data_IF_900969234387
#
_entry.id   IF_900969234387
#
_cell.length_a   1.000
_cell.length_b   1.000
_cell.length_c   1.000
_cell.angle_alpha   90.00
_cell.angle_beta   90.00
_cell.angle_gamma   90.00
#
_symmetry.space_group_name_H-M   'P 1'
#
loop_
_entity.id
_entity.type
_entity.pdbx_description
1 polymer ?
#
# COMPACT_ATOMS: atom_id res chain seq x y z
N UNK A 1 -44.54 47.13 -14.80
CA UNK A 1 -44.58 45.98 -15.53
C UNK A 1 -43.02 45.63 -15.79
N UNK A 2 -42.19 44.30 -14.77
CA UNK A 2 -41.25 45.04 -14.79
C UNK A 2 -41.07 43.33 -14.46
N UNK A 3 -40.28 43.35 -15.34
CA UNK A 3 -39.21 41.52 -15.34
C UNK A 3 -37.89 42.05 -14.83
N UNK A 4 -37.82 40.96 -13.24
CA UNK A 4 -36.92 41.14 -12.92
C UNK A 4 -36.83 39.34 -12.48
N UNK A 5 -35.97 38.59 -13.00
CA UNK A 5 -35.24 37.35 -12.70
C UNK A 5 -35.09 36.35 -11.45
N UNK A 6 -35.13 34.68 -12.01
CA UNK A 6 -35.08 33.84 -11.58
C UNK A 6 -33.38 34.05 -11.32
N UNK A 7 -33.55 33.11 -10.09
CA UNK A 7 -32.40 32.75 -9.29
C UNK A 7 -32.72 31.30 -8.49
N UNK A 8 -32.44 30.31 -9.23
CA UNK A 8 -32.92 29.00 -8.12
C UNK A 8 -30.92 28.98 -7.78
N UNK A 9 -30.87 29.54 -6.89
CA UNK A 9 -29.61 29.33 -6.44
C UNK A 9 -29.53 27.64 -5.78
N UNK A 10 -29.17 26.82 -6.54
CA UNK A 10 -28.59 25.52 -6.68
C UNK A 10 -27.21 25.39 -6.03
N UNK A 11 -27.19 25.51 -4.38
CA UNK A 11 -26.29 25.20 -3.56
C UNK A 11 -25.99 23.89 -3.21
N UNK A 12 -25.17 22.79 -4.44
CA UNK A 12 -24.42 21.38 -4.07
C UNK A 12 -23.65 21.92 -3.31
N UNK A 13 -23.75 22.32 -1.91
CA UNK A 13 -22.65 22.12 -1.43
C UNK A 13 -21.91 20.44 -1.42
N UNK A 14 -20.64 21.10 -1.79
CA UNK A 14 -19.91 20.03 -2.36
C UNK A 14 -19.57 19.32 -1.12
N UNK A 15 -19.83 18.38 -0.60
CA UNK A 15 -19.40 17.75 0.77
C UNK A 15 -17.77 17.31 1.18
N UNK A 16 -17.02 17.88 1.26
CA UNK A 16 -15.67 17.53 1.11
C UNK A 16 -15.40 16.07 1.86
N UNK A 17 -15.32 15.40 1.34
CA UNK A 17 -14.67 14.00 2.09
C UNK A 17 -13.33 14.39 3.55
N UNK A 18 -13.50 13.97 4.40
CA UNK A 18 -12.41 13.94 5.60
C UNK A 18 -11.96 12.56 5.50
N UNK A 19 -10.96 12.66 6.66
CA UNK A 19 -9.91 11.67 6.80
C UNK A 19 -10.53 11.55 8.17
N UNK A 20 -10.84 9.76 8.23
CA UNK A 20 -11.19 8.95 9.37
C UNK A 20 -10.19 9.10 10.62
N UNK A 21 -8.48 9.36 10.19
CA UNK A 21 -7.81 9.58 11.57
C UNK A 21 -7.24 10.92 11.80
N UNK A 22 -7.68 11.81 11.00
CA UNK A 22 -7.57 12.92 11.59
C UNK A 22 -8.57 14.08 11.74
N UNK A 23 -9.71 13.56 11.09
CA UNK A 23 -10.96 14.56 10.87
C UNK A 23 -10.50 15.45 10.20
N UNK A 24 -10.05 16.07 9.16
CA UNK A 24 -9.59 17.12 8.41
C UNK A 24 -9.13 16.67 6.73
N UNK A 25 -9.66 17.74 6.12
CA UNK A 25 -10.33 17.59 4.32
C UNK A 25 -8.22 17.38 4.50
N UNK A 26 -7.45 18.17 4.82
CA UNK A 26 -6.06 18.67 4.55
C UNK A 26 -5.46 17.70 5.66
N UNK A 27 -4.45 16.82 5.04
CA UNK A 27 -3.47 15.89 5.79
C UNK A 27 -2.91 16.39 7.34
N UNK A 28 -2.00 15.90 8.25
CA UNK A 28 -1.16 16.25 9.46
C UNK A 28 0.06 17.47 9.03
N UNK A 29 -0.12 17.82 7.89
CA UNK A 29 1.27 18.26 7.35
C UNK A 29 0.00 19.81 6.38
N UNK A 30 -0.94 20.19 7.09
CA UNK A 30 -2.14 20.67 6.45
C UNK A 30 -1.90 20.94 4.85
N UNK A 31 -1.65 19.75 4.28
CA UNK A 31 -1.26 19.85 2.56
C UNK A 31 -2.50 19.54 2.42
N UNK A 32 -3.17 19.28 0.87
CA UNK A 32 -3.75 18.56 -0.18
C UNK A 32 -3.32 17.31 -0.68
N UNK A 33 -3.89 16.32 0.55
CA UNK A 33 -3.31 14.55 -0.25
C UNK A 33 -4.73 14.13 -0.61
N UNK A 34 -4.82 13.30 -1.24
CA UNK A 34 -5.55 12.16 -1.78
C UNK A 34 -5.98 11.11 -0.51
N UNK A 35 -7.30 10.92 -0.72
CA UNK A 35 -8.59 9.95 0.24
C UNK A 35 -8.30 8.93 -0.63
N UNK A 36 -7.43 7.50 0.50
CA UNK A 36 -7.75 6.17 -0.24
C UNK A 36 -8.90 5.68 1.03
N UNK A 37 -10.06 5.22 0.13
CA UNK A 37 -11.12 4.54 1.05
C UNK A 37 -10.89 2.94 1.02
N UNK A 38 -11.12 2.79 2.44
CA UNK A 38 -11.68 1.25 3.03
C UNK A 38 -12.54 0.60 2.39
N UNK A 39 -12.59 -0.55 1.44
CA UNK A 39 -13.36 -0.95 0.55
C UNK A 39 -14.45 -1.80 1.66
N UNK A 40 -14.37 -2.04 2.73
CA UNK A 40 -15.35 -2.29 4.37
C UNK A 40 -16.25 -1.40 4.69
N UNK A 41 -15.11 -0.67 5.43
CA UNK A 41 -15.81 0.44 5.95
C UNK A 41 -16.52 1.48 5.57
N UNK A 42 -15.97 1.74 4.46
CA UNK A 42 -16.09 2.99 3.87
C UNK A 42 -15.21 4.23 3.76
N UNK A 43 -14.66 4.32 5.25
CA UNK A 43 -13.34 4.78 5.50
C UNK A 43 -12.80 6.12 5.02
N UNK A 44 -12.24 7.03 4.33
CA UNK A 44 -11.67 7.80 3.78
C UNK A 44 -10.24 8.00 4.95
N UNK A 45 -9.28 7.93 4.02
CA UNK A 45 -7.60 8.49 4.66
C UNK A 45 -6.69 8.56 4.43
N UNK A 46 -6.07 9.71 4.94
CA UNK A 46 -4.90 10.35 3.91
C UNK A 46 -3.59 9.24 3.76
N UNK A 47 -3.20 8.79 2.85
CA UNK A 47 -1.90 8.40 3.22
C UNK A 47 -0.96 8.70 4.61
N UNK A 48 -0.69 9.58 4.08
CA UNK A 48 0.57 9.59 5.38
C UNK A 48 -0.43 10.03 6.95
N UNK A 49 -1.50 9.75 7.02
CA UNK A 49 -2.16 9.55 7.87
C UNK A 49 -2.24 8.15 8.66
N UNK A 50 -2.07 7.33 8.01
CA UNK A 50 -1.48 5.95 8.50
C UNK A 50 0.15 4.97 7.91
N UNK A 51 0.81 6.44 7.83
CA UNK A 51 1.77 5.85 6.95
C UNK A 51 2.45 5.01 5.57
N UNK A 52 1.33 4.87 4.77
CA UNK A 52 1.54 5.21 3.76
C UNK A 52 2.37 6.15 2.56
N UNK A 53 2.84 5.34 2.47
CA UNK A 53 3.70 6.28 1.22
C UNK A 53 2.89 6.48 -0.65
N UNK A 54 2.98 7.56 -0.95
CA UNK A 54 2.69 8.01 -2.03
C UNK A 54 2.71 7.10 -3.41
N UNK A 55 3.89 6.82 -3.58
CA UNK A 55 4.17 5.41 -4.16
C UNK A 55 3.69 4.05 -4.02
N UNK A 56 2.45 3.57 -3.27
CA UNK A 56 2.07 2.59 -2.81
C UNK A 56 0.65 2.83 -3.28
N UNK A 57 0.12 4.10 -3.56
CA UNK A 57 -1.25 4.54 -3.86
C UNK A 57 -1.92 3.98 -5.05
N UNK A 58 -1.25 3.86 -6.13
CA UNK A 58 -1.63 3.09 -7.48
C UNK A 58 -1.46 1.46 -7.04
N UNK A 59 -0.98 1.13 -6.25
CA UNK A 59 -0.72 -0.86 -5.76
C UNK A 59 -2.26 -0.80 -5.07
N UNK A 60 -2.46 0.21 -4.09
CA UNK A 60 -3.68 -0.32 -3.31
C UNK A 60 -5.31 0.22 -4.04
N UNK A 61 -5.02 1.32 -4.73
CA UNK A 61 -6.28 1.38 -5.27
C UNK A 61 -6.61 0.19 -6.42
N UNK A 62 -6.11 -0.61 -6.72
CA UNK A 62 -5.50 -1.78 -7.55
C UNK A 62 -6.85 -2.87 -7.08
N UNK A 63 -7.24 -2.71 -5.76
CA UNK A 63 -8.10 -3.82 -5.20
C UNK A 63 -9.25 -3.14 -4.45
N UNK A 64 -9.83 -3.87 -3.44
CA UNK A 64 -10.68 -2.83 -2.40
C UNK A 64 -9.73 -3.37 -1.54
N UNK A 65 -8.88 -2.23 -1.10
CA UNK A 65 -8.27 -2.00 0.12
C UNK A 65 -8.82 -2.40 1.42
N UNK A 66 -8.18 -2.38 2.49
CA UNK A 66 -8.74 -2.66 3.70
C UNK A 66 -8.00 -1.64 4.50
N UNK A 67 -8.66 -0.71 5.93
CA UNK A 67 -7.97 -0.18 6.67
C UNK A 67 -7.45 -1.30 7.74
N UNK A 68 -6.57 -0.43 8.48
CA UNK A 68 -5.41 -1.72 10.05
C UNK A 68 -6.43 -2.15 11.04
N UNK A 69 -7.90 -1.59 11.06
CA UNK A 69 -9.09 -2.22 11.98
C UNK A 69 -10.07 -3.25 10.96
N UNK A 70 -9.68 -3.04 9.82
CA UNK A 70 -10.51 -3.81 8.71
C UNK A 70 -9.77 -4.99 8.13
N UNK A 71 -8.48 -5.28 8.57
CA UNK A 71 -7.16 -6.08 7.83
C UNK A 71 -7.71 -7.51 7.74
N UNK A 72 -7.86 -8.35 6.60
CA UNK A 72 -7.66 -9.75 6.76
C UNK A 72 -6.79 -10.24 6.12
N UNK A 73 -5.95 -11.60 6.78
CA UNK A 73 -5.29 -11.74 5.76
C UNK A 73 -5.97 -12.37 4.28
N UNK A 74 -4.50 -11.99 3.23
CA UNK A 74 -5.30 -12.19 1.96
C UNK A 74 -5.30 -13.95 1.86
N UNK A 75 -4.87 -14.73 2.24
CA UNK A 75 -4.40 -15.92 2.34
C UNK A 75 -5.45 -16.72 2.97
N UNK A 76 -5.97 -16.42 3.89
CA UNK A 76 -6.66 -17.24 4.72
C UNK A 76 -7.99 -16.32 5.24
N UNK A 77 -8.24 -15.36 4.46
CA UNK A 77 -9.02 -14.21 5.21
C UNK A 77 -9.62 -14.37 6.51
N UNK A 78 -8.95 -14.36 7.58
CA UNK A 78 -8.77 -14.48 8.98
C UNK A 78 -8.46 -13.02 9.53
N UNK A 79 -8.68 -12.56 10.48
CA UNK A 79 -8.43 -11.08 10.86
C UNK A 79 -7.64 -11.40 12.20
N UNK A 80 -7.88 -12.30 12.80
CA UNK A 80 -7.03 -13.25 13.71
C UNK A 80 -5.58 -13.01 14.29
N UNK A 81 -4.64 -13.33 14.96
CA UNK A 81 -3.64 -13.16 15.27
C UNK A 81 -3.00 -11.91 14.60
N UNK A 82 -3.38 -10.80 15.15
CA UNK A 82 -2.75 -9.38 14.05
C UNK A 82 -1.26 -9.31 14.50
N UNK A 83 -0.81 -9.43 15.72
CA UNK A 83 0.83 -9.63 15.98
C UNK A 83 1.31 -10.31 15.13
N UNK A 84 0.54 -11.30 14.21
CA UNK A 84 1.55 -12.18 13.19
C UNK A 84 1.46 -11.53 12.07
N UNK A 85 0.72 -10.29 11.40
CA UNK A 85 0.34 -10.32 10.25
C UNK A 85 0.99 -9.12 9.97
N UNK A 86 1.98 -9.58 8.50
CA UNK A 86 2.65 -8.55 7.59
C UNK A 86 1.59 -7.93 7.02
N UNK A 87 2.18 -6.49 6.42
CA UNK A 87 1.87 -6.05 5.64
C UNK A 87 2.76 -5.71 4.04
N UNK A 88 2.10 -6.12 2.92
CA UNK A 88 3.47 -5.87 2.27
C UNK A 88 3.80 -4.33 1.93
N UNK A 89 4.75 -4.03 1.93
CA UNK A 89 5.33 -2.62 1.68
C UNK A 89 5.07 -1.65 0.55
N UNK A 90 4.87 -2.59 -0.47
CA UNK A 90 4.10 -2.13 -1.66
C UNK A 90 2.79 -2.31 -1.82
N UNK A 91 1.94 -2.93 -1.54
CA UNK A 91 0.24 -2.74 -1.80
C UNK A 91 -0.40 -2.54 -0.37
N UNK A 92 0.21 -2.86 0.76
CA UNK A 92 -0.16 -2.78 1.97
C UNK A 92 -1.69 -3.96 2.04
N UNK A 93 -1.71 -5.50 1.54
CA UNK A 93 -2.09 -6.70 1.83
C UNK A 93 -1.94 -7.00 3.04
N UNK A 94 -2.08 -7.54 3.95
CA UNK A 94 -2.24 -8.36 4.87
C UNK A 94 -1.94 -10.04 4.89
N UNK A 95 -1.03 -10.16 5.73
CA UNK A 95 -0.73 -11.51 5.38
C UNK A 95 -0.34 -12.23 6.82
N UNK A 96 -0.42 -13.39 7.48
CA UNK A 96 -0.36 -13.90 8.32
C UNK A 96 1.39 -14.44 7.51
N UNK A 97 2.16 -14.21 8.96
CA UNK A 97 3.82 -14.78 8.77
C UNK A 97 3.89 -16.15 8.07
N UNK A 98 3.23 -17.26 8.77
CA UNK A 98 2.70 -18.38 8.82
C UNK A 98 1.59 -19.13 7.33
N UNK A 99 0.80 -18.23 6.74
CA UNK A 99 0.24 -18.22 5.79
C UNK A 99 1.29 -18.12 4.37
N UNK A 100 2.13 -17.32 4.57
CA UNK A 100 3.34 -17.46 3.37
C UNK A 100 4.70 -17.76 3.74
N UNK A 101 4.69 -19.01 4.39
CA UNK A 101 5.86 -19.89 5.27
C UNK A 101 7.13 -19.00 5.85
N UNK A 102 6.71 -18.23 6.37
CA UNK A 102 7.58 -17.19 7.10
C UNK A 102 7.86 -18.10 8.41
N UNK A 103 8.60 -18.35 9.47
CA UNK A 103 9.04 -18.93 10.34
C UNK A 103 9.13 -17.23 11.66
N UNK A 104 9.08 -16.00 10.74
CA UNK A 104 9.38 -14.95 11.74
C UNK A 104 9.06 -13.97 10.84
N UNK A 105 8.95 -12.61 11.48
CA UNK A 105 8.96 -11.47 10.46
C UNK A 105 10.26 -11.06 9.53
N UNK A 106 10.50 -11.15 8.41
CA UNK A 106 11.90 -10.33 8.04
C UNK A 106 12.33 -9.14 8.44
N UNK A 107 13.07 -9.22 8.22
CA UNK A 107 14.22 -7.85 8.40
C UNK A 107 14.23 -7.09 6.89
N UNK A 108 14.04 -5.71 7.25
CA UNK A 108 13.94 -4.94 6.09
C UNK A 108 12.61 -4.92 4.87
N UNK A 109 12.36 -4.68 3.76
CA UNK A 109 11.70 -4.60 2.83
C UNK A 109 10.37 -5.95 2.39
N UNK A 110 9.77 -6.41 2.81
CA UNK A 110 8.64 -7.51 2.19
C UNK A 110 7.64 -6.99 0.76
N UNK A 111 7.71 -8.05 -0.17
CA UNK A 111 6.96 -8.01 -0.86
C UNK A 111 6.23 -8.74 -0.68
N UNK A 112 4.78 -8.99 -1.02
CA UNK A 112 3.67 -10.22 -0.89
C UNK A 112 4.03 -11.18 -2.40
N UNK A 113 3.78 -12.15 -3.02
CA UNK A 113 3.42 -12.92 -4.13
C UNK A 113 3.10 -12.34 -5.17
N UNK A 114 2.13 -11.35 -4.98
CA UNK A 114 1.61 -10.66 -6.03
C UNK A 114 2.27 -8.95 -6.50
N UNK A 115 3.53 -8.62 -5.17
CA UNK A 115 3.99 -7.79 -6.07
C UNK A 115 5.80 -7.87 -5.76
N UNK A 116 6.52 -9.27 -5.42
CA UNK A 116 7.32 -9.37 -5.72
C UNK A 116 7.76 -9.77 -7.10
N UNK A 117 8.07 -8.93 -8.05
CA UNK A 117 8.37 -9.49 -9.20
C UNK A 117 9.83 -8.55 -9.73
N UNK A 118 10.76 -9.33 -10.39
CA UNK A 118 11.74 -8.87 -10.89
C UNK A 118 11.52 -7.60 -11.49
N UNK A 119 12.52 -6.33 -11.54
CA UNK A 119 12.04 -5.36 -12.32
C UNK A 119 13.06 -5.74 -13.35
N UNK A 120 14.04 -5.98 -13.44
CA UNK A 120 14.77 -6.50 -15.06
C UNK A 120 14.14 -7.28 -15.85
N UNK A 121 13.65 -9.11 -15.13
CA UNK A 121 13.35 -10.32 -16.09
C UNK A 121 12.08 -10.43 -15.88
N UNK A 122 11.09 -9.67 -15.03
CA UNK A 122 9.85 -9.80 -14.71
C UNK A 122 9.60 -11.44 -13.96
N UNK A 123 10.79 -11.85 -13.87
CA UNK A 123 10.88 -13.06 -13.15
C UNK A 123 9.77 -13.10 -11.42
N UNK A 124 8.66 -13.71 -11.19
CA UNK A 124 8.20 -14.12 -9.66
C UNK A 124 8.56 -14.69 -9.04
N UNK A 125 10.09 -15.42 -9.07
CA UNK A 125 10.83 -16.01 -8.01
C UNK A 125 12.17 -15.39 -7.73
N UNK A 126 12.62 -15.28 -6.55
CA UNK A 126 13.67 -14.90 -6.12
C UNK A 126 15.21 -15.46 -6.97
N UNK A 127 14.95 -16.58 -7.38
CA UNK A 127 16.06 -17.53 -8.15
C UNK A 127 15.55 -17.06 -9.68
N UNK A 128 15.45 -16.49 -9.72
CA UNK A 128 14.99 -16.56 -11.21
C UNK A 128 14.37 -17.38 -11.91
N UNK A 129 14.73 -17.52 -13.79
CA UNK A 129 14.07 -18.66 -14.25
C UNK A 129 14.53 -19.77 -14.52
N UNK A 130 15.94 -19.76 -13.59
CA UNK A 130 16.49 -21.27 -13.60
C UNK A 130 16.77 -21.12 -12.06
N UNK A 131 16.00 -21.34 -11.13
CA UNK A 131 15.73 -21.36 -9.79
C UNK A 131 15.94 -23.06 -9.18
N UNK A 132 17.17 -23.51 -8.88
CA UNK A 132 17.51 -24.64 -8.28
C UNK A 132 16.12 -24.88 -6.96
N UNK A 133 15.54 -25.53 -6.85
CA UNK A 133 14.61 -25.83 -5.79
C UNK A 133 14.85 -25.60 -4.42
N UNK A 134 16.23 -26.57 -4.23
CA UNK A 134 17.00 -26.79 -3.22
C UNK A 134 17.74 -25.06 -2.63
N UNK A 135 17.52 -23.99 -3.77
CA UNK A 135 18.56 -23.13 -3.06
C UNK A 135 17.68 -21.98 -2.57
N UNK A 136 17.89 -21.40 -1.03
CA UNK A 136 16.99 -20.33 -0.43
C UNK A 136 17.62 -19.37 -1.16
N UNK A 137 17.27 -18.94 -2.52
CA UNK A 137 17.02 -17.33 -2.86
C UNK A 137 16.03 -16.18 -2.50
N UNK A 138 17.00 -14.73 -2.15
CA UNK A 138 16.26 -13.88 -1.44
C UNK A 138 16.29 -13.09 -2.58
N UNK A 139 15.02 -12.12 -2.11
CA UNK A 139 14.70 -10.80 -3.51
C UNK A 139 15.83 -9.99 -2.26
N UNK A 140 16.24 -9.12 -3.99
CA UNK A 140 17.15 -7.86 -3.70
C UNK A 140 16.50 -6.83 -3.67
N UNK A 141 16.80 -5.63 -2.80
CA UNK A 141 15.73 -4.51 -3.22
C UNK A 141 17.06 -3.44 -3.17
N UNK A 142 16.64 -2.43 -4.11
CA UNK A 142 17.50 -1.46 -4.64
C UNK A 142 16.76 -0.14 -4.12
N UNK A 143 17.97 0.13 -3.33
CA UNK A 143 17.82 1.60 -3.25
C UNK A 143 18.67 2.54 -3.50
N UNK A 144 17.93 4.10 -3.49
CA UNK A 144 18.78 5.04 -3.95
C UNK A 144 18.87 5.98 -2.47
N UNK A 145 19.68 7.11 -2.62
CA UNK A 145 20.24 8.23 -1.34
C UNK A 145 19.09 9.19 -2.20
N UNK A 146 18.02 9.39 -0.85
CA UNK A 146 17.18 10.35 -1.13
C UNK A 146 17.63 11.85 -0.44
N UNK A 147 16.32 12.96 -0.11
CA UNK A 147 16.77 14.18 0.77
C UNK A 147 17.12 13.49 2.45
N UNK A 148 17.93 14.41 2.88
CA UNK A 148 18.22 14.42 3.90
C UNK A 148 18.71 12.82 4.46
N UNK A 149 19.63 12.23 3.06
CA UNK A 149 20.48 10.92 3.08
C UNK A 149 19.36 9.87 4.04
N UNK A 150 18.04 10.01 3.33
CA UNK A 150 17.41 8.83 3.78
C UNK A 150 17.78 7.71 2.33
N UNK A 151 17.15 6.28 2.42
CA UNK A 151 17.17 5.55 1.75
C UNK A 151 15.93 5.21 1.00
N UNK A 152 15.34 5.49 -0.24
CA UNK A 152 14.47 5.52 -1.36
C UNK A 152 14.17 4.30 -1.91
N UNK A 153 13.59 3.45 -1.88
CA UNK A 153 13.18 2.08 -2.45
C UNK A 153 13.43 2.48 -4.01
N UNK A 154 13.84 1.38 -4.44
CA UNK A 154 14.09 1.64 -6.19
C UNK A 154 13.08 0.64 -6.64
N UNK A 155 13.77 -0.52 -6.73
CA UNK A 155 13.43 -1.57 -7.48
C UNK A 155 13.35 -3.10 -6.77
N UNK A 156 12.86 -4.13 -6.64
CA UNK A 156 13.10 -5.71 -6.46
C UNK A 156 13.96 -6.38 -7.22
N UNK A 157 14.47 -7.19 -7.19
CA UNK A 157 15.26 -7.74 -8.02
C UNK A 157 15.31 -9.42 -8.09
N UNK A 158 15.32 -10.31 -8.52
CA UNK A 158 15.80 -11.53 -8.92
C UNK A 158 17.40 -11.94 -8.49
N UNK A 159 17.92 -12.80 -7.70
CA UNK A 159 19.50 -12.69 -7.35
C UNK A 159 20.08 -12.92 -8.87
N UNK A 160 19.47 -13.87 -9.79
CA UNK A 160 20.33 -13.06 -11.16
C UNK A 160 20.45 -11.90 -11.92
N UNK A 161 19.60 -11.21 -11.62
CA UNK A 161 19.68 -10.10 -12.06
C UNK A 161 20.14 -8.68 -10.97
N UNK A 162 20.61 -8.86 -9.84
CA UNK A 162 21.13 -8.15 -8.64
C UNK A 162 22.65 -8.28 -9.05
N UNK A 163 23.18 -8.82 -9.66
CA UNK A 163 24.52 -8.85 -9.32
C UNK A 163 25.14 -7.97 -11.26
#
# INVERSE_FOLDING_TARGET
>A
MDDVDMEISNSKDDVKLKCKMCLKVLNKHNKNEILIQCGTCNGNVHPSCIDLTLDMVPHIQSYAWQCTDCKTCAQCHDPADEDKMLFCDMCDRGYHIYCVGLRRVPQGRWHCQECAVCANCGSREPGGANSDRNSVAQWQHEYKKGEKNTRVYVSTLCVPCSK
#
